data_IF_419876564739
#
_entry.id   IF_419876564739
#
_cell.length_a   1.000
_cell.length_b   1.000
_cell.length_c   1.000
_cell.angle_alpha   90.00
_cell.angle_beta   90.00
_cell.angle_gamma   90.00
#
_symmetry.space_group_name_H-M   'P 1'
#
loop_
_entity.id
_entity.type
_entity.pdbx_description
1 polymer ?
#
# COMPACT_ATOMS: atom_id res chain seq x y z
N UNK A 1 -28.28 -2.66 24.93
CA UNK A 1 -28.19 -3.21 26.76
C UNK A 1 -28.06 -2.24 27.19
N UNK A 2 -28.49 -0.81 27.22
CA UNK A 2 -28.28 0.02 28.61
C UNK A 2 -26.81 0.02 29.11
N UNK A 3 -25.70 -0.10 28.40
CA UNK A 3 -24.37 -0.50 29.32
C UNK A 3 -23.34 0.87 28.94
N UNK A 4 -23.15 1.42 29.35
CA UNK A 4 -21.63 2.34 29.49
C UNK A 4 -20.55 2.10 29.87
N UNK A 5 -19.39 2.26 28.85
CA UNK A 5 -17.88 1.80 29.22
C UNK A 5 -17.52 2.72 30.07
N UNK A 6 -16.73 2.17 31.04
CA UNK A 6 -16.49 3.38 31.84
C UNK A 6 -14.79 2.83 32.15
N UNK A 7 -13.53 1.75 32.31
CA UNK A 7 -12.65 1.41 32.03
C UNK A 7 -12.04 0.62 31.11
N UNK A 8 -10.72 0.47 30.77
CA UNK A 8 -10.36 -0.35 29.66
C UNK A 8 -9.00 -1.13 30.27
N UNK A 9 -9.57 -2.54 30.83
CA UNK A 9 -8.92 -3.37 31.46
C UNK A 9 -7.49 -3.91 30.92
N UNK A 10 -7.49 -4.30 29.70
CA UNK A 10 -6.99 -5.10 28.27
C UNK A 10 -7.68 -4.64 27.10
N UNK A 11 -6.13 -4.84 26.13
CA UNK A 11 -6.87 -4.48 24.47
C UNK A 11 -6.13 -5.87 24.25
N UNK A 12 -6.75 -6.79 23.18
CA UNK A 12 -6.69 -8.11 22.74
C UNK A 12 -6.40 -8.19 21.75
N UNK A 13 -5.36 -8.65 20.93
CA UNK A 13 -5.32 -8.92 19.89
C UNK A 13 -5.09 -10.35 19.22
N UNK A 14 -5.05 -10.60 17.77
CA UNK A 14 -4.54 -11.81 17.51
C UNK A 14 -3.07 -11.94 17.79
N UNK A 15 -2.52 -12.89 18.31
CA UNK A 15 -0.84 -13.10 18.10
C UNK A 15 -0.37 -14.83 17.82
N UNK A 16 0.66 -14.70 16.96
CA UNK A 16 1.61 -16.16 17.10
C UNK A 16 2.21 -16.21 17.71
N UNK A 17 2.32 -17.06 18.89
CA UNK A 17 3.40 -17.67 20.01
C UNK A 17 4.04 -18.89 19.79
N UNK A 18 5.31 -18.63 19.89
CA UNK A 18 6.08 -19.95 19.55
C UNK A 18 7.16 -19.94 21.15
N UNK A 19 7.77 -21.61 21.52
CA UNK A 19 8.16 -21.85 22.15
C UNK A 19 9.87 -20.78 22.13
N UNK A 20 10.30 -20.95 23.40
CA UNK A 20 11.80 -20.05 22.76
C UNK A 20 12.61 -21.46 22.59
N UNK A 21 12.73 -22.43 22.84
CA UNK A 21 13.69 -23.65 22.20
C UNK A 21 12.71 -24.34 21.25
N UNK A 22 12.99 -23.95 19.89
CA UNK A 22 12.29 -24.19 18.91
C UNK A 22 13.22 -25.18 17.86
N UNK A 23 12.75 -26.25 17.75
CA UNK A 23 13.64 -26.93 16.52
C UNK A 23 14.07 -26.30 15.01
N UNK A 24 15.51 -26.63 14.51
CA UNK A 24 15.59 -25.53 13.42
C UNK A 24 14.17 -25.96 12.20
N UNK A 25 14.00 -27.15 12.08
CA UNK A 25 12.94 -27.48 10.97
C UNK A 25 11.77 -26.56 11.54
N UNK A 26 11.12 -26.70 12.50
CA UNK A 26 9.91 -25.68 12.95
C UNK A 26 9.81 -24.19 12.92
N UNK A 27 11.31 -23.51 13.13
CA UNK A 27 11.38 -22.42 12.91
C UNK A 27 11.39 -22.07 11.40
N UNK A 28 12.10 -22.81 10.85
CA UNK A 28 12.15 -22.30 8.86
C UNK A 28 10.53 -21.94 8.70
N UNK A 29 9.59 -23.49 9.62
CA UNK A 29 8.22 -23.33 8.45
C UNK A 29 7.20 -21.70 9.69
N UNK A 30 7.92 -21.37 10.42
CA UNK A 30 7.31 -20.37 11.79
C UNK A 30 7.75 -19.41 10.88
N UNK A 31 9.15 -19.04 10.32
CA UNK A 31 9.61 -17.71 9.21
C UNK A 31 8.48 -17.94 8.31
N UNK A 32 8.43 -19.40 7.54
CA UNK A 32 7.27 -18.84 6.24
C UNK A 32 6.33 -18.37 6.55
N UNK A 33 5.49 -18.77 7.56
CA UNK A 33 4.04 -18.30 8.20
C UNK A 33 4.52 -16.89 8.52
N UNK A 34 5.11 -16.49 8.92
CA UNK A 34 5.16 -14.82 9.26
C UNK A 34 5.51 -14.20 8.39
N UNK A 35 6.57 -14.34 7.25
CA UNK A 35 6.23 -13.95 5.92
C UNK A 35 5.53 -13.58 5.06
N UNK A 36 4.16 -14.91 4.80
CA UNK A 36 3.16 -15.01 3.95
C UNK A 36 2.03 -14.19 5.20
N UNK A 37 2.07 -14.32 6.53
CA UNK A 37 1.06 -13.35 6.91
C UNK A 37 1.50 -11.83 7.06
N UNK A 38 3.02 -11.28 7.18
CA UNK A 38 3.46 -9.98 6.67
C UNK A 38 3.20 -9.27 5.37
N UNK A 39 2.95 -10.10 4.66
CA UNK A 39 2.77 -9.90 2.75
C UNK A 39 1.67 -9.58 2.42
N UNK A 40 0.53 -10.09 3.48
CA UNK A 40 -0.70 -9.82 3.11
C UNK A 40 -1.01 -8.47 4.32
N UNK A 41 -0.98 -8.36 5.42
CA UNK A 41 -0.60 -6.90 6.39
C UNK A 41 -0.45 -6.18 5.37
N UNK A 42 1.23 -6.17 4.92
CA UNK A 42 1.68 -4.85 4.18
C UNK A 42 0.66 -4.74 2.66
N UNK A 43 0.41 -5.78 1.99
CA UNK A 43 -0.86 -5.80 1.05
C UNK A 43 -2.48 -5.03 1.29
N UNK A 44 -2.44 -4.89 2.38
CA UNK A 44 -4.04 -4.28 2.97
C UNK A 44 -3.64 -3.09 3.11
N UNK A 45 -2.90 -2.76 3.84
CA UNK A 45 -2.75 -0.88 3.43
C UNK A 45 -2.27 -0.22 2.70
N UNK A 46 -2.07 -0.69 1.20
CA UNK A 46 -1.32 -0.26 0.46
C UNK A 46 -2.33 -0.29 -0.78
N UNK A 47 -2.44 0.39 -2.18
CA UNK A 47 -3.14 0.47 -3.49
C UNK A 47 -2.45 0.38 -4.24
N UNK A 48 -2.50 -0.25 -5.66
CA UNK A 48 -1.82 -0.10 -6.57
C UNK A 48 -2.96 0.48 -7.43
N UNK A 49 -2.07 2.54 -7.90
CA UNK A 49 -2.33 3.16 -8.65
C UNK A 49 -2.14 3.46 -9.81
N UNK A 50 -2.91 3.61 -11.12
CA UNK A 50 -2.43 3.93 -11.92
C UNK A 50 -3.02 5.49 -12.49
N UNK A 51 -2.47 6.47 -13.28
CA UNK A 51 -3.47 7.62 -13.83
C UNK A 51 -2.26 8.10 -15.00
N UNK A 52 -3.10 8.71 -15.79
CA UNK A 52 -3.00 9.05 -17.23
C UNK A 52 -2.30 11.00 -16.83
N UNK A 53 -1.19 10.99 -17.12
CA UNK A 53 -1.14 12.26 -16.96
C UNK A 53 -0.54 13.33 -18.30
N UNK A 54 -0.06 14.39 -18.02
CA UNK A 54 0.80 14.83 -19.16
C UNK A 54 2.44 14.78 -18.58
N UNK A 55 3.01 14.70 -20.04
CA UNK A 55 4.61 14.23 -19.48
C UNK A 55 5.30 15.45 -18.46
N UNK A 56 4.87 17.15 -18.47
CA UNK A 56 5.35 17.85 -18.19
C UNK A 56 4.61 17.80 -16.19
N UNK A 57 4.03 17.09 -16.07
CA UNK A 57 3.47 16.93 -14.39
C UNK A 57 4.19 15.85 -13.74
N UNK A 58 5.04 14.86 -14.71
CA UNK A 58 5.46 13.68 -13.98
C UNK A 58 6.48 13.81 -12.98
N UNK A 59 6.83 14.80 -13.08
CA UNK A 59 8.26 15.20 -12.00
C UNK A 59 7.63 15.23 -10.52
N UNK A 60 6.57 16.99 -10.52
CA UNK A 60 5.63 16.47 -9.73
C UNK A 60 4.47 15.75 -8.95
N UNK A 61 3.81 14.85 -9.81
CA UNK A 61 3.58 14.08 -9.25
C UNK A 61 4.46 13.14 -8.42
N UNK A 62 5.38 12.27 -8.95
CA UNK A 62 6.52 11.61 -8.66
C UNK A 62 6.61 11.90 -6.99
N UNK A 63 6.91 13.69 -6.66
CA UNK A 63 7.16 14.16 -5.36
C UNK A 63 5.97 14.06 -4.66
N UNK A 64 4.75 14.47 -4.92
CA UNK A 64 3.61 13.62 -4.25
C UNK A 64 3.24 12.33 -3.95
N UNK A 65 3.95 11.56 -4.84
CA UNK A 65 3.49 9.58 -5.17
C UNK A 65 4.83 9.31 -4.92
N UNK A 66 5.63 9.20 -4.49
CA UNK A 66 7.26 8.58 -4.80
C UNK A 66 6.72 6.87 -4.85
N UNK A 67 5.87 6.46 -4.53
CA UNK A 67 5.81 5.44 -4.61
C UNK A 67 6.74 4.30 -3.68
N UNK A 68 6.52 3.14 -3.55
CA UNK A 68 7.82 2.16 -2.60
C UNK A 68 8.97 2.48 -3.10
N UNK A 69 9.40 2.45 -4.44
CA UNK A 69 11.02 2.85 -5.20
C UNK A 69 10.58 3.69 -5.47
N UNK A 70 9.97 3.96 -6.77
CA UNK A 70 9.86 4.91 -8.20
C UNK A 70 8.83 4.31 -8.65
N UNK A 71 7.89 5.31 -9.54
CA UNK A 71 6.72 5.27 -10.54
C UNK A 71 7.05 4.56 -11.44
N UNK A 72 6.35 3.61 -12.27
CA UNK A 72 6.94 3.16 -13.68
C UNK A 72 5.82 4.31 -13.83
N UNK A 73 6.87 4.56 -15.37
CA UNK A 73 5.51 5.87 -16.50
C UNK A 73 6.20 5.02 -17.93
N UNK A 74 4.64 4.93 -18.25
CA UNK A 74 4.60 4.32 -19.98
C UNK A 74 4.02 5.08 -20.61
N UNK A 75 4.62 5.56 -21.81
CA UNK A 75 4.44 6.42 -22.65
C UNK A 75 2.93 5.93 -23.68
N UNK A 76 2.05 6.98 -23.44
CA UNK A 76 0.59 6.95 -24.23
C UNK A 76 0.85 6.97 -25.38
N UNK A 77 -0.65 6.57 -26.38
CA UNK A 77 -0.55 6.67 -28.06
C UNK A 77 -0.78 8.07 -28.17
N UNK A 78 -1.61 9.33 -26.94
CA UNK A 78 -1.38 10.43 -27.17
C UNK A 78 -0.47 10.71 -26.71
N UNK A 79 0.14 11.76 -27.60
CA UNK A 79 1.99 12.59 -27.87
C UNK A 79 1.29 13.28 -26.35
N UNK A 80 2.86 13.49 -25.83
CA UNK A 80 2.61 14.46 -24.66
C UNK A 80 1.97 13.30 -23.36
N UNK A 81 1.70 12.75 -23.25
CA UNK A 81 0.76 12.08 -21.99
C UNK A 81 1.87 10.50 -21.85
N UNK A 82 1.66 10.19 -20.62
CA UNK A 82 1.38 9.26 -20.13
C UNK A 82 1.26 8.63 -19.21
N UNK A 83 0.99 7.05 -18.82
CA UNK A 83 0.58 6.24 -17.64
C UNK A 83 1.85 6.42 -16.73
N UNK A 84 1.27 7.03 -15.33
CA UNK A 84 1.87 6.94 -14.32
C UNK A 84 1.51 5.65 -13.05
N UNK A 85 2.43 4.94 -12.96
CA UNK A 85 1.90 3.94 -11.69
C UNK A 85 2.79 3.95 -10.75
N UNK A 86 2.22 3.36 -9.57
CA UNK A 86 2.67 3.33 -8.38
C UNK A 86 1.97 2.73 -7.24
N UNK A 87 2.69 2.29 -5.97
CA UNK A 87 2.04 1.73 -4.83
C UNK A 87 2.51 2.39 -3.72
N UNK A 88 1.52 2.82 -3.29
CA UNK A 88 0.99 3.85 -2.14
C UNK A 88 -0.07 3.49 -1.22
N UNK A 89 0.28 4.21 -0.02
CA UNK A 89 -0.60 3.93 1.51
C UNK A 89 -1.96 4.53 1.11
N UNK A 90 -2.93 3.82 1.20
CA UNK A 90 -4.48 4.06 0.78
C UNK A 90 -5.02 5.59 1.86
N UNK A 91 -4.27 5.67 2.51
CA UNK A 91 -4.76 7.14 3.45
C UNK A 91 -4.09 8.21 3.14
N UNK A 92 -2.58 7.99 2.28
CA UNK A 92 -1.66 8.87 1.79
C UNK A 92 -2.42 10.11 0.62
N UNK A 93 -2.48 8.37 0.22
CA UNK A 93 -3.54 8.71 -1.37
C UNK A 93 -4.60 9.27 -1.29
N UNK A 94 -5.74 9.09 -0.76
CA UNK A 94 -7.07 10.00 -0.36
C UNK A 94 -6.82 11.47 0.16
N UNK A 95 -5.71 11.79 0.96
CA UNK A 95 -4.95 13.31 1.16
C UNK A 95 -4.84 14.16 -0.26
N UNK A 96 -3.32 12.83 -0.90
CA UNK A 96 -3.08 13.99 -2.40
C UNK A 96 -4.20 13.78 -3.51
N UNK A 97 -5.20 12.92 -3.74
CA UNK A 97 -5.75 13.18 -4.77
C UNK A 97 -6.45 14.27 -5.50
N UNK A 98 -6.69 15.36 -4.72
CA UNK A 98 -6.93 16.78 -5.55
C UNK A 98 -5.79 17.52 -5.81
N UNK A 99 -4.27 17.12 -5.09
CA UNK A 99 -3.63 18.13 -5.80
C UNK A 99 -3.25 16.70 -7.12
N UNK A 100 -3.11 15.59 -7.11
CA UNK A 100 -3.08 14.72 -8.67
C UNK A 100 -3.83 15.54 -9.00
N UNK A 101 -5.35 15.58 -9.76
CA UNK A 101 -5.88 16.34 -10.14
C UNK A 101 -5.68 17.35 -10.77
N UNK A 102 -4.95 18.58 -9.60
CA UNK A 102 -4.87 19.91 -10.18
C UNK A 102 -3.77 19.61 -11.28
N UNK A 103 -2.72 19.16 -11.33
CA UNK A 103 -1.42 18.95 -11.97
C UNK A 103 -2.09 18.02 -13.38
N UNK A 104 -3.42 17.48 -13.56
CA UNK A 104 -3.81 17.30 -14.46
C UNK A 104 -3.61 15.33 -14.64
N UNK A 105 -3.91 14.96 -13.33
CA UNK A 105 -4.06 13.62 -13.77
C UNK A 105 -5.74 13.26 -13.65
N UNK A 106 -5.10 12.32 -14.55
CA UNK A 106 -6.88 11.74 -15.59
C UNK A 106 -6.60 10.26 -15.32
N UNK A 107 -8.38 9.96 -15.30
CA UNK A 107 -7.97 8.22 -15.29
C UNK A 107 -7.57 7.40 -14.11
N UNK A 108 -7.73 8.13 -12.83
CA UNK A 108 -6.94 7.49 -11.84
C UNK A 108 -8.20 5.88 -11.16
N UNK A 109 -7.34 4.95 -11.01
CA UNK A 109 -7.39 3.96 -10.89
C UNK A 109 -7.10 3.70 -9.36
N UNK A 110 -7.57 2.84 -8.82
CA UNK A 110 -7.51 2.42 -7.38
C UNK A 110 -7.59 0.91 -7.54
N UNK A 111 -6.68 0.26 -7.21
CA UNK A 111 -6.54 -1.59 -7.63
C UNK A 111 -5.98 -1.93 -6.12
N UNK A 112 -6.96 -2.90 -5.62
CA UNK A 112 -6.64 -3.39 -4.30
C UNK A 112 -5.42 -5.23 -4.50
N UNK A 113 -4.53 -4.65 -3.43
CA UNK A 113 -3.03 -5.16 -3.97
C UNK A 113 -3.56 -6.86 -2.68
N UNK A 114 -3.57 -7.97 -3.01
CA UNK A 114 -3.84 -9.11 -2.41
C UNK A 114 -2.30 -9.34 -1.46
N UNK A 115 -1.55 -9.39 -2.14
CA UNK A 115 0.12 -9.95 -1.40
C UNK A 115 0.76 -9.03 -1.92
N UNK A 116 1.84 -8.65 -0.91
CA UNK A 116 3.11 -7.80 -1.42
C UNK A 116 4.09 -8.77 -0.80
N UNK A 117 5.54 -9.05 -2.20
CA UNK A 117 5.99 -9.80 -1.61
C UNK A 117 7.68 -8.67 -1.77
N UNK A 118 8.67 -8.59 -0.83
CA UNK A 118 9.64 -7.43 -0.74
C UNK A 118 10.79 -8.42 -0.43
#
# INVERSE_FOLDING_TARGET
NGLKEVDIVMKSEAVLIATPHLENQKKEILNELIFRIQSVQVAKSNKYILMNCPNDAIEKITEIIPGMKSPTILPLKKEGWSSLHSVVDENDFWKKINQLKSLGAEGILVVPIEKMIA
#
